data_IF_182916913056
#
_entry.id   IF_182916913056
#
_cell.length_a   1.000
_cell.length_b   1.000
_cell.length_c   1.000
_cell.angle_alpha   90.00
_cell.angle_beta   90.00
_cell.angle_gamma   90.00
#
_symmetry.space_group_name_H-M   'P 1'
#
loop_
_entity.id
_entity.type
_entity.pdbx_description
1 polymer ?
#
# COMPACT_ATOMS: atom_id res chain seq x y z
N UNK A 1 -20.26 28.69 10.25
CA UNK A 1 -21.16 27.67 9.39
C UNK A 1 -19.83 26.71 8.47
N UNK A 2 -19.74 25.50 8.92
CA UNK A 2 -18.66 24.88 8.06
C UNK A 2 -19.58 24.15 7.19
N UNK A 3 -19.35 25.10 5.94
CA UNK A 3 -20.33 24.60 4.84
C UNK A 3 -19.98 22.71 4.82
N UNK A 4 -21.05 21.88 4.47
CA UNK A 4 -21.36 20.72 4.19
C UNK A 4 -20.96 20.97 3.09
N UNK A 5 -19.36 20.73 2.43
CA UNK A 5 -19.01 20.34 0.22
C UNK A 5 -18.52 19.20 0.96
N UNK A 6 -19.71 18.23 0.43
CA UNK A 6 -19.47 16.69 0.44
C UNK A 6 -18.30 16.09 -0.32
N UNK A 7 -17.14 16.61 0.32
CA UNK A 7 -15.99 15.53 -0.16
C UNK A 7 -16.17 14.42 -0.45
N UNK A 8 -16.40 13.88 -1.76
CA UNK A 8 -16.19 12.91 -2.15
C UNK A 8 -14.81 12.27 -2.33
N UNK A 9 -14.43 10.94 -2.40
CA UNK A 9 -13.12 10.21 -2.56
C UNK A 9 -13.17 9.23 -3.75
N UNK A 10 -11.81 9.40 -4.50
CA UNK A 10 -11.79 8.41 -5.33
C UNK A 10 -10.77 7.65 -4.36
N UNK A 11 -10.87 6.16 -4.83
CA UNK A 11 -10.13 5.26 -4.23
C UNK A 11 -9.34 4.64 -4.80
N UNK A 12 -7.88 4.41 -4.64
CA UNK A 12 -6.78 4.16 -5.46
C UNK A 12 -5.95 2.75 -3.99
N UNK A 13 -5.57 1.62 -4.60
CA UNK A 13 -4.90 0.67 -4.19
C UNK A 13 -3.56 0.83 -4.77
N UNK A 14 -2.44 1.62 -4.31
CA UNK A 14 -1.05 1.94 -4.89
C UNK A 14 -0.11 0.45 -4.45
N UNK A 15 -0.99 -0.81 -5.19
CA UNK A 15 -0.19 -1.79 -4.95
C UNK A 15 0.44 -2.56 -6.39
N UNK A 16 1.79 -2.38 -6.60
CA UNK A 16 1.52 -3.23 -8.04
C UNK A 16 1.37 -4.78 -7.88
N UNK A 17 0.38 -4.79 -8.21
CA UNK A 17 0.02 -6.74 -8.22
C UNK A 17 0.51 -7.41 -9.55
N UNK A 18 2.16 -7.89 -8.90
CA UNK A 18 2.91 -8.89 -9.80
C UNK A 18 1.98 -9.90 -9.68
N UNK A 19 1.08 -10.46 -10.61
CA UNK A 19 1.03 -12.28 -10.57
C UNK A 19 2.13 -12.76 -11.00
N UNK A 20 2.88 -13.48 -9.90
CA UNK A 20 3.75 -14.53 -10.33
C UNK A 20 5.15 -14.03 -11.14
N UNK A 21 5.69 -13.36 -10.54
CA UNK A 21 7.18 -12.75 -10.82
C UNK A 21 8.23 -13.41 -9.41
N UNK A 22 9.22 -13.73 -9.93
CA UNK A 22 10.26 -14.23 -8.67
C UNK A 22 10.90 -13.12 -8.45
N UNK A 23 10.89 -11.81 -8.86
CA UNK A 23 11.93 -10.39 -9.12
C UNK A 23 11.00 -9.11 -8.93
N UNK A 24 9.94 -9.31 -8.12
CA UNK A 24 9.51 -8.20 -7.70
C UNK A 24 9.92 -7.61 -6.36
N UNK A 25 9.82 -6.31 -6.49
CA UNK A 25 10.38 -5.23 -5.91
C UNK A 25 9.70 -5.45 -4.46
N UNK A 26 8.63 -5.70 -4.47
CA UNK A 26 8.36 -6.12 -2.56
C UNK A 26 8.78 -6.62 -1.40
N UNK A 27 10.01 -7.88 -1.89
CA UNK A 27 10.75 -8.34 -0.48
C UNK A 27 11.47 -7.06 0.35
N UNK A 28 11.97 -6.36 -0.79
CA UNK A 28 12.75 -5.31 0.20
C UNK A 28 12.12 -4.39 1.16
N UNK A 29 10.84 -4.39 1.29
CA UNK A 29 10.29 -3.72 2.12
C UNK A 29 9.35 -4.49 3.32
N UNK A 30 9.86 -5.71 3.23
CA UNK A 30 9.13 -6.63 4.36
C UNK A 30 9.92 -6.35 6.09
N UNK A 31 9.12 -6.36 6.37
CA UNK A 31 9.51 -5.78 7.95
C UNK A 31 10.80 -4.57 7.76
N UNK A 32 11.03 -3.98 6.99
CA UNK A 32 11.80 -2.81 6.74
C UNK A 32 10.79 -1.51 6.93
N UNK A 33 10.60 -0.96 8.55
CA UNK A 33 9.89 -0.10 8.56
C UNK A 33 10.48 1.41 8.39
N UNK A 34 11.75 1.82 8.04
CA UNK A 34 11.96 3.05 7.36
C UNK A 34 11.48 2.79 5.88
N UNK A 35 12.08 1.86 5.56
CA UNK A 35 11.44 2.25 3.64
C UNK A 35 10.22 1.95 3.77
N UNK A 36 9.27 1.34 4.86
CA UNK A 36 7.51 1.46 4.11
C UNK A 36 7.50 2.33 4.85
N UNK A 37 7.84 3.28 5.66
CA UNK A 37 7.19 4.65 6.10
C UNK A 37 7.93 5.94 4.99
N UNK A 38 8.81 5.70 4.05
CA UNK A 38 9.58 5.82 2.79
C UNK A 38 8.22 5.90 1.85
N UNK A 39 8.12 4.63 1.55
CA UNK A 39 6.82 4.09 0.58
C UNK A 39 5.74 5.20 0.94
N UNK A 40 5.21 5.24 1.95
CA UNK A 40 4.32 6.14 2.32
C UNK A 40 4.79 7.53 1.92
N UNK A 41 5.68 8.06 1.91
CA UNK A 41 5.63 9.70 1.67
C UNK A 41 5.98 9.62 0.04
N UNK A 42 6.07 8.38 -0.64
CA UNK A 42 6.33 8.53 -2.35
C UNK A 42 4.84 8.33 -2.94
N UNK A 43 4.03 7.67 -1.91
CA UNK A 43 2.80 7.26 -2.73
C UNK A 43 1.94 8.86 -2.54
N UNK A 44 2.22 9.54 -1.24
CA UNK A 44 1.28 11.30 -1.18
C UNK A 44 2.01 11.92 -2.01
N UNK A 45 3.59 12.00 -2.27
CA UNK A 45 4.25 12.86 -2.98
C UNK A 45 3.79 12.70 -4.45
N UNK A 46 4.14 11.51 -4.94
CA UNK A 46 3.51 11.26 -6.78
C UNK A 46 2.07 11.57 -6.65
N UNK A 47 0.99 11.47 -6.22
CA UNK A 47 -0.16 12.05 -6.43
C UNK A 47 -0.67 13.44 -5.95
N UNK A 48 0.42 14.00 -5.33
CA UNK A 48 0.44 15.63 -5.24
C UNK A 48 1.04 16.61 -6.24
N UNK A 49 2.03 15.42 -6.78
CA UNK A 49 2.62 16.11 -8.17
C UNK A 49 1.73 16.16 -8.92
N UNK A 50 0.77 15.03 -9.43
CA UNK A 50 -0.05 14.70 -10.56
C UNK A 50 -1.20 16.50 -10.28
N UNK A 51 -1.26 16.42 -9.12
CA UNK A 51 -2.60 16.80 -8.92
C UNK A 51 -1.99 18.26 -9.30
N UNK A 52 -0.63 18.76 -8.83
CA UNK A 52 0.04 20.66 -9.19
C UNK A 52 0.06 20.39 -10.81
N UNK A 53 0.41 19.02 -11.40
CA UNK A 53 0.76 19.47 -12.76
C UNK A 53 -0.87 19.50 -13.68
N UNK A 54 -1.91 19.31 -12.86
CA UNK A 54 -3.48 19.85 -13.46
C UNK A 54 -3.57 21.05 -12.77
N UNK A 55 -2.90 21.70 -11.88
CA UNK A 55 -3.52 23.08 -11.01
C UNK A 55 -4.09 22.81 -10.07
N UNK A 56 -4.36 21.65 -9.13
CA UNK A 56 -4.89 21.14 -8.46
C UNK A 56 -4.77 20.53 -7.18
N UNK A 57 -5.36 21.29 -5.68
CA UNK A 57 -5.39 20.85 -4.92
C UNK A 57 -6.23 19.54 -4.11
N UNK A 58 -4.87 19.12 -3.71
CA UNK A 58 -6.03 17.01 -3.17
C UNK A 58 -5.69 17.08 -1.43
N UNK A 59 -6.60 16.35 -1.40
CA UNK A 59 -6.55 15.83 0.47
C UNK A 59 -6.44 14.33 -0.01
N UNK A 60 -5.70 13.73 0.93
CA UNK A 60 -4.65 12.09 0.47
C UNK A 60 -5.31 11.86 1.95
N UNK A 61 -5.86 10.46 1.99
CA UNK A 61 -5.84 10.21 3.17
C UNK A 61 -4.89 8.58 2.42
N UNK A 62 -4.07 8.23 3.32
CA UNK A 62 -3.45 7.07 2.81
C UNK A 62 -3.35 5.78 4.43
N UNK A 63 -3.49 4.45 4.04
CA UNK A 63 -3.15 3.66 4.98
C UNK A 63 -1.70 2.04 4.63
N UNK A 64 -1.19 1.83 5.15
CA UNK A 64 -0.09 0.55 4.76
C UNK A 64 -0.94 -0.51 5.42
N UNK A 65 -0.66 -1.42 4.61
CA UNK A 65 -0.86 -3.08 4.68
C UNK A 65 0.44 -3.66 4.70
N UNK A 66 1.06 -3.90 5.91
CA UNK A 66 2.08 -5.60 5.45
C UNK A 66 2.05 -6.70 4.64
N UNK A 67 0.23 -7.15 4.69
CA UNK A 67 0.06 -8.49 4.78
C UNK A 67 -1.14 -8.81 3.87
N UNK A 68 -0.89 -10.00 3.31
CA UNK A 68 -2.19 -10.76 1.82
C UNK A 68 -3.19 -10.99 2.93
N UNK A 69 -4.24 -11.96 2.37
CA UNK A 69 -5.20 -12.96 2.94
C UNK A 69 -4.99 -14.19 3.23
N UNK A 70 -3.85 -14.34 3.29
CA UNK A 70 -2.87 -15.74 3.64
C UNK A 70 -2.15 -15.48 4.86
N UNK A 71 -1.74 -14.19 5.60
CA UNK A 71 -0.80 -13.23 6.18
C UNK A 71 0.60 -13.54 5.82
N UNK A 72 0.76 -13.61 4.72
CA UNK A 72 2.35 -13.10 4.21
C UNK A 72 2.51 -12.24 3.81
N UNK A 73 3.69 -11.62 3.95
CA UNK A 73 4.13 -10.50 3.71
C UNK A 73 4.04 -9.89 2.13
N UNK A 74 3.37 -8.87 2.18
CA UNK A 74 2.32 -7.95 1.26
C UNK A 74 2.50 -6.68 1.19
N UNK A 75 3.44 -5.66 1.54
CA UNK A 75 3.65 -4.51 1.38
C UNK A 75 2.26 -3.64 0.32
N UNK A 76 1.62 -2.83 0.89
CA UNK A 76 1.00 -2.31 -0.16
C UNK A 76 0.33 -0.78 0.53
N UNK A 77 -0.08 -0.05 -0.13
CA UNK A 77 -0.56 1.26 0.48
C UNK A 77 -1.92 1.37 -0.70
N UNK A 78 -2.61 1.82 0.77
CA UNK A 78 -4.14 2.20 -0.18
C UNK A 78 -3.94 3.66 0.04
N UNK A 79 -4.28 4.77 -1.02
CA UNK A 79 -4.53 5.87 -1.65
C UNK A 79 -5.91 6.79 -1.59
N UNK A 80 -6.71 7.13 -0.65
CA UNK A 80 -8.02 7.85 -1.05
C UNK A 80 -7.53 9.49 -1.07
N UNK A 81 -8.13 9.90 -2.29
CA UNK A 81 -7.61 11.40 -2.95
C UNK A 81 -9.08 11.51 -2.85
N UNK A 82 -8.98 13.32 -2.38
CA UNK A 82 -10.57 13.95 -2.59
C UNK A 82 -11.30 13.94 -4.36
N UNK A 83 -12.37 14.29 -4.42
CA UNK A 83 -13.04 14.39 -5.59
C UNK A 83 -12.80 16.19 -5.87
N UNK A 84 -13.25 16.70 -5.12
CA UNK A 84 -13.18 18.32 -5.26
C UNK A 84 -11.89 18.91 -5.33
N UNK A 85 -11.47 19.81 -6.11
CA UNK A 85 -10.41 20.69 -6.31
C UNK A 85 -10.30 21.40 -5.59
N UNK A 86 -9.94 21.97 -4.42
CA UNK A 86 -9.33 23.04 -3.73
C UNK A 86 -8.31 24.26 -4.32
N UNK A 87 -9.20 24.99 -5.38
CA UNK A 87 -8.26 25.99 -5.66
C UNK A 87 -8.80 27.51 -4.90
N UNK A 88 -8.01 28.32 -4.11
CA UNK A 88 -8.06 29.78 -3.82
C UNK A 88 -9.65 29.88 -2.65
N UNK A 89 -9.45 29.05 -1.89
CA UNK A 89 -11.04 29.02 -1.42
C UNK A 89 -12.35 28.64 -1.93
N UNK A 90 -12.19 28.25 -3.14
CA UNK A 90 -13.49 27.90 -3.76
C UNK A 90 -13.25 26.00 -4.32
N UNK A 91 -14.17 25.48 -3.74
CA UNK A 91 -14.45 23.92 -4.12
C UNK A 91 -14.94 23.78 -5.55
N UNK A 92 -14.36 23.36 -6.65
CA UNK A 92 -14.60 23.28 -7.63
C UNK A 92 -14.30 21.70 -8.29
N UNK A 93 -14.88 21.61 -9.59
CA UNK A 93 -14.49 20.16 -10.31
C UNK A 93 -14.70 19.01 -9.71
N UNK A 94 -14.29 17.83 -10.54
CA UNK A 94 -13.85 16.84 -9.81
C UNK A 94 -12.58 16.76 -10.33
N UNK A 95 -11.88 16.12 -9.43
CA UNK A 95 -10.06 15.90 -9.53
C UNK A 95 -9.94 13.96 -10.44
N UNK A 96 -9.44 13.79 -11.83
CA UNK A 96 -9.59 13.23 -12.56
C UNK A 96 -8.06 12.69 -12.86
N UNK A 97 -7.77 11.66 -12.36
CA UNK A 97 -6.35 10.92 -12.60
C UNK A 97 -6.79 9.62 -13.30
N UNK A 98 -5.56 9.87 -14.38
CA UNK A 98 -5.74 8.98 -15.46
C UNK A 98 -4.95 7.52 -14.94
N UNK A 99 -5.49 6.30 -15.33
CA UNK A 99 -4.66 5.42 -14.22
C UNK A 99 -3.58 4.94 -14.98
N UNK A 100 -3.18 5.62 -16.44
CA UNK A 100 -1.85 5.32 -16.28
C UNK A 100 -0.98 6.01 -16.16
N UNK A 101 -1.08 7.47 -16.17
CA UNK A 101 -0.17 8.52 -15.61
C UNK A 101 -0.26 7.78 -13.49
N UNK A 102 -1.22 7.45 -13.27
CA UNK A 102 -1.04 7.41 -12.04
C UNK A 102 0.45 5.90 -11.99
N UNK A 103 -0.17 5.10 -12.80
CA UNK A 103 1.22 3.52 -12.94
C UNK A 103 2.26 4.18 -12.65
N UNK A 104 2.65 4.83 -13.91
CA UNK A 104 4.13 5.72 -14.30
C UNK A 104 4.32 6.09 -13.24
N UNK A 105 3.92 7.37 -12.49
CA UNK A 105 4.18 8.38 -11.40
C UNK A 105 4.68 7.37 -10.52
N UNK A 106 3.93 5.98 -10.41
CA UNK A 106 3.75 5.29 -8.74
C UNK A 106 5.22 4.60 -9.27
N UNK A 107 5.29 3.90 -10.17
CA UNK A 107 6.34 3.14 -10.82
C UNK A 107 8.25 4.01 -10.50
N UNK A 108 8.09 5.40 -11.58
CA UNK A 108 8.97 6.25 -11.10
C UNK A 108 9.33 6.08 -9.65
N UNK A 109 8.34 6.35 -8.51
CA UNK A 109 8.32 6.74 -6.94
C UNK A 109 8.96 6.15 -6.48
N UNK A 110 8.39 4.36 -6.64
CA UNK A 110 9.36 3.26 -6.10
C UNK A 110 10.68 3.17 -6.50
N UNK A 111 10.93 3.44 -7.73
CA UNK A 111 11.82 2.55 -8.29
C UNK A 111 12.77 3.71 -7.72
N UNK A 112 13.25 5.25 -7.44
CA UNK A 112 13.69 6.11 -7.36
C UNK A 112 14.12 6.10 -5.65
N UNK A 113 12.66 5.87 -4.84
CA UNK A 113 12.84 5.56 -3.41
C UNK A 113 13.93 4.23 -3.42
N UNK A 114 14.01 3.35 -3.76
CA UNK A 114 14.61 2.18 -4.45
C UNK A 114 16.07 2.77 -4.36
N UNK A 115 15.83 3.18 -5.55
CA UNK A 115 17.54 3.66 -5.73
C UNK A 115 18.50 4.38 -4.60
N UNK A 116 17.71 5.10 -3.99
CA UNK A 116 18.54 5.91 -2.52
C UNK A 116 18.76 5.27 -1.53
N UNK A 117 17.61 4.01 -1.72
CA UNK A 117 18.22 3.12 -0.30
C UNK A 117 18.83 1.63 -0.55
N UNK A 118 20.15 1.63 -0.94
CA UNK A 118 20.82 0.76 -1.39
C UNK A 118 21.29 0.74 0.06
N UNK A 119 21.56 1.32 0.32
CA UNK A 119 22.48 1.17 2.01
C UNK A 119 22.19 0.72 3.10
N UNK A 120 20.87 1.43 3.01
CA UNK A 120 19.56 0.61 3.97
C UNK A 120 19.17 -0.29 3.97
N UNK A 121 19.02 -0.96 2.81
CA UNK A 121 18.34 -2.17 2.40
C UNK A 121 19.68 -3.64 2.31
N UNK A 122 20.42 -3.09 1.93
CA UNK A 122 21.72 -4.07 1.77
C UNK A 122 21.35 -5.04 1.05
N UNK A 123 21.02 -5.16 -0.40
CA UNK A 123 20.63 -6.22 -0.70
C UNK A 123 21.48 -7.27 -0.71
N UNK A 124 22.20 -7.63 -1.07
CA UNK A 124 23.37 -8.42 -1.10
C UNK A 124 23.24 -10.05 0.31
N UNK A 125 22.78 -9.10 1.29
CA UNK A 125 22.48 -9.92 2.62
C UNK A 125 20.68 -10.21 2.69
N UNK A 126 20.19 -10.20 2.02
CA UNK A 126 19.06 -10.82 2.39
C UNK A 126 18.38 -12.42 1.42
N UNK A 127 17.95 -13.07 1.94
CA UNK A 127 18.03 -14.12 1.50
C UNK A 127 17.86 -14.50 -0.15
N UNK A 128 18.08 -15.12 -0.79
CA UNK A 128 17.67 -15.58 -2.25
C UNK A 128 18.32 -14.50 -2.87
N UNK A 129 19.11 -12.95 -2.72
CA UNK A 129 19.45 -11.58 -2.89
C UNK A 129 20.88 -11.78 -3.43
N UNK A 130 21.65 -12.79 -2.97
CA UNK A 130 23.14 -12.52 -2.78
C UNK A 130 23.80 -12.21 -4.39
N UNK A 131 23.21 -12.56 -5.35
CA UNK A 131 23.45 -11.83 -6.81
C UNK A 131 23.31 -10.23 -6.82
N UNK A 132 22.69 -9.16 -5.85
CA UNK A 132 22.85 -7.83 -6.03
C UNK A 132 23.66 -7.74 -4.98
N UNK A 133 25.00 -7.86 -5.63
CA UNK A 133 26.08 -7.74 -5.02
C UNK A 133 26.82 -6.12 -4.16
N UNK A 134 26.25 -5.11 -5.37
CA UNK A 134 26.89 -4.16 -5.49
C UNK A 134 25.74 -2.75 -5.99
N UNK A 135 26.00 -1.57 -6.20
CA UNK A 135 25.33 -0.75 -6.36
C UNK A 135 25.28 -0.83 -8.31
N UNK A 136 25.83 -1.49 -8.99
CA UNK A 136 26.23 -1.85 -10.52
C UNK A 136 24.79 -1.99 -10.44
N UNK A 137 25.13 -3.42 -9.71
CA UNK A 137 23.83 -4.58 -9.57
C UNK A 137 22.71 -4.13 -9.14
N UNK A 138 22.39 -3.84 -8.26
CA UNK A 138 21.29 -3.05 -7.86
C UNK A 138 20.67 -1.94 -8.84
N UNK A 139 21.15 -1.23 -10.03
CA UNK A 139 20.77 -0.14 -10.70
C UNK A 139 20.33 -1.05 -11.88
N UNK A 140 21.25 -2.05 -12.26
CA UNK A 140 20.37 -3.38 -13.39
C UNK A 140 18.93 -4.19 -13.30
N UNK A 141 19.30 -3.93 -11.95
CA UNK A 141 17.86 -4.57 -11.24
C UNK A 141 16.62 -3.81 -11.27
N UNK A 142 16.69 -2.36 -11.00
CA UNK A 142 15.86 -1.71 -10.72
C UNK A 142 15.46 -0.93 -12.42
N UNK A 143 16.51 -1.20 -12.88
CA UNK A 143 16.44 -0.79 -14.36
C UNK A 143 15.49 -1.83 -15.24
N UNK A 144 15.63 -2.84 -14.88
CA UNK A 144 14.70 -3.94 -14.97
C UNK A 144 12.88 -4.09 -14.44
N UNK A 145 13.30 -4.18 -13.26
CA UNK A 145 11.71 -3.72 -12.79
C UNK A 145 11.09 -2.26 -13.36
N UNK A 146 11.44 -1.27 -13.55
CA UNK A 146 11.72 0.13 -14.33
C UNK A 146 10.72 -0.40 -15.69
N UNK A 147 11.61 -1.24 -16.21
CA UNK A 147 10.81 -1.80 -17.90
C UNK A 147 9.80 -2.76 -17.61
N UNK A 148 9.06 -3.00 -17.03
CA UNK A 148 8.23 -3.74 -16.17
C UNK A 148 6.79 -2.81 -16.37
N UNK A 149 5.85 -3.76 -16.70
CA UNK A 149 4.34 -2.86 -16.43
C UNK A 149 3.82 -2.77 -15.26
N UNK A 150 3.11 -1.96 -14.36
CA UNK A 150 2.94 -2.04 -12.92
C UNK A 150 1.34 -1.66 -13.15
N UNK A 151 0.64 -2.56 -12.45
CA UNK A 151 -0.58 -2.62 -12.02
C UNK A 151 -1.11 -1.40 -10.91
N UNK A 152 -1.88 -0.31 -11.08
CA UNK A 152 -2.42 -0.07 -10.19
C UNK A 152 -3.54 -0.77 -10.02
N UNK A 153 -4.14 -0.70 -8.72
CA UNK A 153 -5.99 -1.29 -8.71
C UNK A 153 -7.08 0.16 -8.10
N UNK A 154 -7.32 0.57 -8.75
CA UNK A 154 -8.47 1.78 -8.74
C UNK A 154 -10.04 1.12 -8.37
N UNK A 155 -10.62 1.46 -7.27
CA UNK A 155 -11.61 1.28 -7.02
C UNK A 155 -12.83 1.89 -7.30
N UNK A 156 -13.67 0.81 -7.72
CA UNK A 156 -14.77 1.66 -7.86
C UNK A 156 -15.39 3.27 -6.97
N UNK A 157 -15.21 4.12 -7.73
CA UNK A 157 -16.02 5.90 -6.90
C UNK A 157 -16.86 5.31 -5.98
N UNK A 158 -16.71 6.11 -5.00
CA UNK A 158 -17.57 6.26 -3.95
C UNK A 158 -18.22 7.19 -3.47
N UNK A 159 -19.61 6.89 -3.66
CA UNK A 159 -20.48 8.32 -3.58
C UNK A 159 -20.92 8.17 -2.08
N UNK A 160 -21.01 9.65 -1.12
CA UNK A 160 -21.09 9.64 -0.27
C UNK A 160 -19.88 9.64 0.70
N UNK A 161 -19.82 10.84 1.95
CA UNK A 161 -18.88 10.91 2.99
C UNK A 161 -19.38 9.45 3.87
N UNK A 162 -20.46 9.23 4.14
CA UNK A 162 -20.42 8.22 4.80
C UNK A 162 -19.48 6.55 4.56
N UNK A 163 -19.86 6.55 3.14
CA UNK A 163 -18.85 5.14 2.91
C UNK A 163 -17.00 5.79 2.96
N UNK A 164 -16.96 6.87 2.58
CA UNK A 164 -15.48 6.97 3.02
C UNK A 164 -15.13 6.73 3.92
N UNK A 165 -15.92 7.03 5.88
CA UNK A 165 -15.74 6.88 6.96
C UNK A 165 -15.87 5.64 7.17
N UNK A 166 -16.62 4.95 6.57
CA UNK A 166 -16.69 3.27 6.51
C UNK A 166 -15.63 2.54 6.22
N UNK A 167 -15.23 2.90 5.16
CA UNK A 167 -13.74 3.17 4.47
C UNK A 167 -12.80 3.01 5.20
N UNK A 168 -12.28 4.36 5.77
CA UNK A 168 -11.75 4.54 7.16
C UNK A 168 -11.66 3.73 8.41
N UNK A 169 -12.55 3.50 9.01
CA UNK A 169 -13.06 2.49 10.00
C UNK A 169 -12.47 1.39 9.84
N UNK A 170 -12.70 1.04 8.53
CA UNK A 170 -12.40 -0.47 8.63
C UNK A 170 -10.88 -0.87 8.41
N UNK A 171 -9.96 0.48 8.47
CA UNK A 171 -8.95 0.04 8.58
C UNK A 171 -8.10 0.79 9.24
N UNK A 172 -8.38 1.60 10.53
CA UNK A 172 -8.00 1.84 11.88
C UNK A 172 -8.63 0.70 12.96
N UNK A 173 -9.84 0.10 12.86
CA UNK A 173 -10.60 -1.04 13.40
C UNK A 173 -9.92 -2.66 13.01
N UNK A 174 -8.98 -2.72 12.10
CA UNK A 174 -8.61 -3.89 11.98
C UNK A 174 -7.17 -4.59 12.22
N UNK A 175 -7.28 -5.31 13.32
CA UNK A 175 -6.02 -6.10 13.27
C UNK A 175 -5.50 -6.93 12.12
N UNK A 176 -4.38 -7.77 12.41
CA UNK A 176 -3.78 -8.07 10.59
C UNK A 176 -4.77 -9.30 10.38
N UNK A 177 -4.98 -9.77 11.89
CA UNK A 177 -6.25 -11.22 11.69
C UNK A 177 -7.21 -10.43 12.69
N UNK A 178 -8.38 -10.62 12.79
CA UNK A 178 -9.24 -10.52 13.55
C UNK A 178 -9.45 -12.17 14.67
N UNK A 179 -9.70 -11.90 16.08
CA UNK A 179 -9.54 -13.23 16.85
C UNK A 179 -9.74 -14.52 16.40
N UNK A 180 -11.10 -14.10 15.92
CA UNK A 180 -12.66 -14.83 15.22
C UNK A 180 -12.09 -15.48 14.31
N UNK A 181 -10.68 -15.34 13.30
CA UNK A 181 -9.92 -15.93 12.79
C UNK A 181 -9.71 -17.39 13.15
N UNK A 182 -9.28 -17.50 14.73
CA UNK A 182 -8.44 -18.37 15.18
C UNK A 182 -8.86 -19.30 15.91
N UNK A 183 -10.21 -20.00 15.16
CA UNK A 183 -11.80 -20.29 15.64
C UNK A 183 -11.09 -22.09 16.02
N UNK A 184 -10.36 -22.60 15.72
CA UNK A 184 -9.68 -23.84 15.57
C UNK A 184 -8.29 -24.35 15.51
N UNK A 185 -8.30 -25.08 16.96
CA UNK A 185 -7.06 -25.86 17.60
C UNK A 185 -7.03 -27.34 17.71
N UNK A 186 -6.33 -28.22 16.76
CA UNK A 186 -6.13 -29.27 16.89
C UNK A 186 -5.24 -29.60 16.82
N UNK A 187 -4.41 -30.35 17.88
CA UNK A 187 -2.84 -30.92 17.64
C UNK A 187 -1.84 -29.68 17.04
N UNK A 188 -1.70 -28.39 17.78
CA UNK A 188 -0.24 -27.69 16.87
C UNK A 188 -0.63 -27.23 16.03
N UNK A 189 -1.79 -27.17 15.28
CA UNK A 189 -2.20 -25.98 13.95
C UNK A 189 -3.08 -25.50 13.61
N UNK A 190 -2.83 -23.88 13.03
CA UNK A 190 -4.37 -23.26 12.64
C UNK A 190 -4.84 -23.27 11.99
N UNK A 191 -5.68 -23.36 11.78
CA UNK A 191 -7.01 -23.65 10.19
C UNK A 191 -7.25 -22.05 9.67
N UNK A 192 -6.83 -21.48 9.16
CA UNK A 192 -6.88 -20.02 8.73
C UNK A 192 -7.77 -19.65 7.47
N UNK A 193 -8.70 -19.80 7.23
CA UNK A 193 -9.74 -19.07 6.45
C UNK A 193 -9.48 -18.06 5.83
N UNK A 194 -9.45 -17.57 4.66
CA UNK A 194 -9.79 -16.57 3.54
C UNK A 194 -9.98 -16.96 2.06
N UNK A 195 -10.45 -15.45 1.97
CA UNK A 195 -11.26 -15.62 0.43
C UNK A 195 -10.08 -15.49 -0.27
N UNK A 196 -10.08 -16.49 -1.78
CA UNK A 196 -9.08 -16.20 -2.55
C UNK A 196 -9.96 -16.07 -3.90
N UNK A 197 -9.31 -14.31 -4.08
CA UNK A 197 -9.76 -13.31 -5.31
C UNK A 197 -9.36 -13.57 -6.30
N UNK A 198 -8.53 -14.95 -6.81
CA UNK A 198 -8.57 -15.42 -8.30
C UNK A 198 -9.22 -16.50 -8.44
N UNK A 199 -9.68 -17.21 -7.55
CA UNK A 199 -11.35 -18.13 -7.42
C UNK A 199 -12.63 -17.72 -7.33
N UNK A 200 -12.50 -16.36 -6.49
CA UNK A 200 -13.34 -15.82 -6.22
C UNK A 200 -13.78 -16.99 -4.55
N UNK A 201 -13.45 -17.93 -4.43
CA UNK A 201 -13.80 -19.09 -3.01
C UNK A 201 -12.82 -18.72 -1.92
N UNK A 202 -14.00 -19.10 -0.96
CA UNK A 202 -13.39 -18.87 0.47
C UNK A 202 -12.45 -20.25 0.48
N UNK A 203 -11.09 -20.42 0.57
CA UNK A 203 -10.23 -21.58 0.87
C UNK A 203 -9.52 -21.42 2.40
N UNK A 204 -9.20 -22.80 2.71
CA UNK A 204 -8.34 -22.85 4.08
C UNK A 204 -6.94 -23.24 3.85
N UNK A 205 -6.36 -22.71 5.13
CA UNK A 205 -5.13 -23.07 5.07
C UNK A 205 -4.63 -23.07 6.53
N UNK A 206 -3.94 -24.38 6.67
CA UNK A 206 -3.07 -24.87 7.65
C UNK A 206 -1.82 -24.74 7.91
N UNK A 207 -1.55 -23.95 8.99
CA UNK A 207 -0.42 -23.46 9.35
C UNK A 207 0.16 -24.25 10.91
N UNK A 208 1.36 -24.70 11.27
CA UNK A 208 2.29 -24.69 12.47
C UNK A 208 1.94 -23.62 13.40
N UNK A 209 1.65 -23.78 14.58
CA UNK A 209 1.45 -22.42 15.11
C UNK A 209 2.11 -21.80 15.36
N UNK A 210 3.71 -22.04 15.57
CA UNK A 210 5.16 -21.32 15.53
C UNK A 210 4.99 -20.35 14.33
N UNK A 211 4.33 -20.72 12.58
CA UNK A 211 4.60 -19.95 12.03
C UNK A 211 3.22 -19.47 11.63
N UNK A 212 2.26 -19.31 12.59
CA UNK A 212 0.92 -18.48 12.34
C UNK A 212 1.72 -16.88 13.09
N UNK A 213 1.90 -17.73 14.80
CA UNK A 213 2.52 -16.13 15.62
C UNK A 213 3.86 -15.39 15.20
N UNK A 214 4.61 -16.66 14.12
CA UNK A 214 5.52 -15.94 13.31
C UNK A 214 5.41 -14.86 12.35
N UNK A 215 4.41 -15.21 11.77
CA UNK A 215 3.72 -14.03 10.69
C UNK A 215 2.71 -12.68 11.00
N UNK A 216 1.58 -13.23 12.45
CA UNK A 216 1.24 -12.25 13.33
C UNK A 216 2.42 -11.54 13.69
N UNK A 217 3.17 -11.39 14.21
CA UNK A 217 4.32 -10.75 14.61
C UNK A 217 4.86 -9.55 13.64
N UNK A 218 5.28 -10.51 12.28
CA UNK A 218 5.81 -9.68 11.25
C UNK A 218 4.86 -8.27 10.97
N UNK A 219 3.55 -8.45 10.87
CA UNK A 219 2.92 -7.66 10.79
C UNK A 219 2.27 -6.39 11.68
N UNK A 220 3.29 -6.46 13.24
CA UNK A 220 3.36 -5.62 14.31
C UNK A 220 3.81 -4.28 14.18
N UNK A 221 3.69 -3.33 13.72
CA UNK A 221 4.00 -1.82 13.77
C UNK A 221 5.15 -1.49 14.40
N UNK A 222 6.34 -1.04 13.98
CA UNK A 222 7.63 -0.35 14.76
C UNK A 222 6.48 0.64 15.73
N UNK A 223 7.48 0.64 16.80
CA UNK A 223 6.99 2.06 17.66
C UNK A 223 6.80 3.09 17.35
N UNK A 224 5.46 3.75 17.74
CA UNK A 224 5.58 5.10 17.12
C UNK A 224 5.12 5.01 15.32
N UNK A 225 4.93 4.02 14.83
CA UNK A 225 4.84 4.20 13.44
C UNK A 225 3.20 4.10 12.75
N UNK A 226 3.00 5.28 12.44
CA UNK A 226 1.68 5.61 12.05
C UNK A 226 1.23 4.70 10.64
N UNK A 227 0.70 4.06 10.82
CA UNK A 227 0.01 2.75 9.63
C UNK A 227 -0.96 3.43 8.88
N UNK A 228 -1.57 4.78 9.65
CA UNK A 228 -2.90 5.69 8.78
C UNK A 228 -1.85 7.16 8.91
N UNK A 229 -2.02 7.76 7.65
CA UNK A 229 -1.78 9.30 7.58
C UNK A 229 -2.75 10.15 6.38
N UNK A 230 -2.43 11.32 6.77
CA UNK A 230 -3.24 12.62 5.80
C UNK A 230 -2.13 13.36 5.53
N UNK A 231 -2.59 14.21 4.55
CA UNK A 231 -1.75 14.68 3.24
C UNK A 231 -2.38 15.75 2.25
N UNK A 232 -1.64 16.62 1.88
CA UNK A 232 -2.63 18.13 1.76
C UNK A 232 -3.42 18.35 2.60
N UNK A 233 -4.39 19.47 1.76
CA UNK A 233 -5.75 20.38 2.78
C UNK A 233 -5.83 19.47 4.26
N UNK A 234 -5.74 18.30 3.49
CA UNK A 234 -6.21 17.74 5.31
C UNK A 234 -5.85 16.99 6.30
N UNK A 235 -4.50 17.77 6.22
CA UNK A 235 -3.34 18.15 6.89
C UNK A 235 -3.61 19.89 7.57
N UNK A 236 -4.31 19.51 8.45
CA UNK A 236 -4.81 20.34 9.37
C UNK A 236 -4.44 20.32 11.19
#
# INVERSE_FOLDING_TARGET
MVSTAGSYFTRLRLATHYFHHATSPWPFFNNNWPLLNALFRAATRAMLQLARKQGIEIGIFCALHTYGRQLNQHPHVHVSVTRGVWIVNIVYGEAVFKKKDVEEIWRGAVIRLLRHSYDLINPGLLPGLGHIRDKKHWRRYLRAQYGRYWKVHFAKKTKGAWHSVKYLGRYLKRPPVSASKLRHYRGGAVVHHYHDHRTGQHRQQTLPQEEMIRRYISHIPARHFKMVRYSGFVES
#
